data_IF_887117012445
#
_entry.id   IF_887117012445
#
_cell.length_a   1.000
_cell.length_b   1.000
_cell.length_c   1.000
_cell.angle_alpha   90.00
_cell.angle_beta   90.00
_cell.angle_gamma   90.00
#
_symmetry.space_group_name_H-M   'P 1'
#
loop_
_entity.id
_entity.type
_entity.pdbx_description
1 polymer ?
#
# COMPACT_ATOMS: atom_id res chain seq x y z
N UNK A 1 38.84 -1.48 -49.04
CA UNK A 1 37.74 -0.99 -48.82
C UNK A 1 37.32 -1.45 -47.86
N UNK A 2 37.85 -0.88 -46.94
CA UNK A 2 37.28 -0.80 -45.79
C UNK A 2 35.46 -0.68 -45.68
N UNK A 3 34.88 -1.27 -44.92
CA UNK A 3 33.56 -2.19 -44.82
C UNK A 3 32.85 -0.29 -44.02
N UNK A 4 32.90 0.42 -44.78
CA UNK A 4 31.93 1.44 -44.42
C UNK A 4 31.19 1.42 -44.04
N UNK A 5 29.59 0.87 -44.64
CA UNK A 5 28.85 0.41 -43.67
C UNK A 5 28.95 -0.16 -42.10
N UNK A 6 29.43 -0.29 -41.99
CA UNK A 6 30.02 -1.06 -40.13
C UNK A 6 29.88 0.23 -39.50
N UNK A 7 30.91 1.43 -39.89
CA UNK A 7 31.22 2.82 -39.34
C UNK A 7 29.66 3.39 -39.53
N UNK A 8 29.08 3.55 -40.35
CA UNK A 8 27.81 3.94 -40.38
C UNK A 8 26.83 3.60 -39.50
N UNK A 9 26.62 2.51 -39.80
CA UNK A 9 25.93 1.61 -38.68
C UNK A 9 25.95 2.23 -37.18
N UNK A 10 27.70 1.96 -36.70
CA UNK A 10 27.80 1.99 -35.41
C UNK A 10 27.48 3.42 -35.03
N UNK A 11 27.61 4.03 -36.06
CA UNK A 11 27.46 5.80 -35.54
C UNK A 11 26.10 5.96 -35.52
N UNK A 12 24.59 5.51 -36.48
CA UNK A 12 23.66 5.35 -36.27
C UNK A 12 23.42 5.06 -34.84
N UNK A 13 23.40 3.55 -34.23
CA UNK A 13 23.74 3.10 -33.11
C UNK A 13 24.04 3.79 -31.77
N UNK A 14 25.25 4.34 -31.78
CA UNK A 14 25.55 5.73 -30.84
C UNK A 14 24.96 6.75 -30.75
N UNK A 15 23.79 7.30 -32.01
CA UNK A 15 23.20 8.37 -31.82
C UNK A 15 21.73 7.92 -30.96
N UNK A 16 21.46 6.75 -31.60
CA UNK A 16 20.29 6.00 -30.74
C UNK A 16 20.21 5.99 -28.86
N UNK A 17 21.83 5.59 -28.78
CA UNK A 17 22.04 5.41 -27.20
C UNK A 17 22.04 6.73 -26.65
N UNK A 18 23.17 7.70 -27.33
CA UNK A 18 23.11 8.88 -26.64
C UNK A 18 21.51 9.69 -26.41
N UNK A 19 20.37 9.00 -26.89
CA UNK A 19 19.08 9.58 -26.60
C UNK A 19 18.44 8.46 -25.51
N UNK A 20 18.71 7.81 -25.37
CA UNK A 20 18.04 6.10 -24.67
C UNK A 20 18.49 6.48 -23.46
N UNK A 21 19.97 6.37 -23.40
CA UNK A 21 20.01 6.39 -22.10
C UNK A 21 19.90 7.70 -21.11
N UNK A 22 20.02 8.66 -21.36
CA UNK A 22 19.12 10.02 -20.68
C UNK A 22 17.73 9.95 -20.33
N UNK A 23 16.91 8.93 -21.24
CA UNK A 23 15.93 8.92 -21.50
C UNK A 23 15.20 7.93 -20.33
N UNK A 24 15.95 6.91 -20.18
CA UNK A 24 16.05 6.04 -18.78
C UNK A 24 16.41 7.01 -17.65
N UNK A 25 17.24 7.37 -17.33
CA UNK A 25 17.67 7.93 -16.13
C UNK A 25 16.70 9.30 -15.80
N UNK A 26 15.67 9.79 -16.94
CA UNK A 26 14.71 10.32 -16.41
C UNK A 26 13.57 9.60 -16.06
N UNK A 27 12.99 8.63 -16.72
CA UNK A 27 12.64 7.13 -16.11
C UNK A 27 12.41 6.71 -14.54
N UNK A 28 13.71 6.35 -14.83
CA UNK A 28 14.22 6.18 -13.52
C UNK A 28 13.49 7.14 -12.53
N UNK A 29 14.30 7.97 -12.67
CA UNK A 29 13.90 9.47 -11.53
C UNK A 29 12.58 9.83 -11.08
N UNK A 30 11.69 9.84 -12.40
CA UNK A 30 10.29 9.90 -11.98
C UNK A 30 9.86 8.54 -11.14
N UNK A 31 10.16 7.40 -11.21
CA UNK A 31 9.93 6.62 -10.34
C UNK A 31 10.20 6.59 -9.11
N UNK A 32 11.55 7.06 -8.36
CA UNK A 32 11.80 7.17 -7.59
C UNK A 32 11.46 8.73 -7.13
N UNK A 33 10.78 9.33 -7.20
CA UNK A 33 9.82 10.49 -7.17
C UNK A 33 8.80 10.20 -7.18
N UNK A 34 8.05 9.04 -7.30
CA UNK A 34 7.01 8.38 -7.09
C UNK A 34 6.61 7.32 -5.84
N UNK A 35 7.75 6.72 -5.78
CA UNK A 35 8.05 6.20 -4.60
C UNK A 35 8.42 6.96 -3.27
N UNK A 36 9.07 8.42 -3.06
CA UNK A 36 8.86 9.23 -2.17
C UNK A 36 7.70 9.76 -1.93
N UNK A 37 6.78 9.92 -2.80
CA UNK A 37 5.13 10.53 -2.74
C UNK A 37 4.41 9.65 -1.68
N UNK A 38 4.59 8.14 -2.64
CA UNK A 38 3.44 6.99 -2.28
C UNK A 38 4.31 6.63 -0.12
N UNK A 39 5.65 6.54 -0.49
CA UNK A 39 6.01 6.50 0.97
C UNK A 39 5.80 7.71 2.13
N UNK A 40 5.69 8.60 1.44
CA UNK A 40 5.15 9.61 2.69
C UNK A 40 3.93 9.64 2.99
N UNK A 41 2.91 9.58 1.52
CA UNK A 41 1.64 9.78 1.97
C UNK A 41 1.01 8.29 2.75
N UNK A 42 1.77 7.47 2.59
CA UNK A 42 1.62 5.95 2.93
C UNK A 42 1.88 5.83 4.92
N UNK A 43 2.85 6.63 5.05
CA UNK A 43 3.08 6.96 6.71
C UNK A 43 2.36 7.83 6.94
N UNK A 44 1.81 8.94 6.21
CA UNK A 44 1.18 9.90 6.75
C UNK A 44 -0.25 9.17 7.25
N UNK A 45 -1.07 8.65 6.23
CA UNK A 45 -2.03 7.99 6.07
C UNK A 45 -2.25 6.95 7.56
N UNK A 46 -1.36 6.00 7.55
CA UNK A 46 -1.07 5.27 8.79
C UNK A 46 -1.16 6.05 9.68
N UNK A 47 0.01 7.14 10.23
CA UNK A 47 0.19 7.76 11.49
C UNK A 47 -1.28 8.19 11.72
N UNK A 48 -2.03 8.67 10.97
CA UNK A 48 -3.11 9.69 10.90
C UNK A 48 -4.54 8.26 11.79
N UNK A 49 -4.59 7.14 10.82
CA UNK A 49 -5.25 6.02 11.31
C UNK A 49 -4.62 5.92 12.55
N UNK A 50 -3.41 5.91 13.01
CA UNK A 50 -2.88 4.82 14.49
C UNK A 50 -3.45 6.44 15.54
N UNK A 51 -3.29 7.46 15.33
CA UNK A 51 -3.30 8.60 15.73
C UNK A 51 -4.52 9.40 16.76
N UNK A 52 -5.44 9.10 15.58
CA UNK A 52 -7.21 9.08 15.94
C UNK A 52 -7.52 7.71 16.02
N UNK A 53 -7.37 6.32 16.27
CA UNK A 53 -7.96 5.40 15.96
C UNK A 53 -9.38 4.79 15.39
N UNK A 54 -9.28 5.65 14.43
CA UNK A 54 -9.91 4.75 13.35
C UNK A 54 -10.45 5.44 11.29
N UNK A 55 -10.62 4.84 10.60
CA UNK A 55 -10.60 5.50 9.60
C UNK A 55 -11.59 6.11 9.08
N UNK A 56 -11.77 7.02 8.20
CA UNK A 56 -12.97 7.34 7.83
C UNK A 56 -12.49 7.62 5.84
N UNK A 57 -14.29 7.80 5.09
CA UNK A 57 -14.07 7.16 4.18
C UNK A 57 -13.23 8.72 3.17
N UNK A 58 -13.21 9.78 3.72
CA UNK A 58 -12.54 11.35 3.39
C UNK A 58 -10.93 11.27 3.45
N UNK A 59 -10.34 10.60 4.63
CA UNK A 59 -9.06 9.82 4.81
C UNK A 59 -8.28 8.99 3.60
N UNK A 60 -9.54 7.99 3.17
CA UNK A 60 -9.10 7.08 2.45
C UNK A 60 -8.89 7.59 1.17
N UNK A 61 -10.15 8.43 0.67
CA UNK A 61 -10.95 9.40 -0.53
C UNK A 61 -9.13 9.99 -0.80
N UNK A 62 -8.82 11.00 0.04
CA UNK A 62 -7.99 11.80 -0.24
C UNK A 62 -6.42 10.93 0.00
N UNK A 63 -6.01 9.71 0.60
CA UNK A 63 -4.85 8.80 0.36
C UNK A 63 -4.27 8.46 -1.17
N UNK A 64 -5.71 7.81 -1.47
CA UNK A 64 -6.00 7.62 -2.91
C UNK A 64 -5.84 8.47 -3.69
N UNK A 65 -6.66 9.47 -3.41
CA UNK A 65 -5.79 10.75 -4.89
C UNK A 65 -4.53 11.16 -4.84
N UNK A 66 -4.07 11.75 -3.54
CA UNK A 66 -2.72 12.05 -3.48
C UNK A 66 -1.59 10.69 -4.41
N UNK A 67 -2.11 9.42 -4.00
CA UNK A 67 -1.24 8.34 -4.76
C UNK A 67 -1.31 8.52 -5.84
N UNK A 68 -2.42 8.58 -6.55
CA UNK A 68 -2.71 8.50 -7.61
C UNK A 68 -2.40 9.57 -8.66
N UNK A 69 -1.72 10.83 -8.13
CA UNK A 69 -1.86 12.00 -8.89
C UNK A 69 0.41 11.93 -9.37
N UNK A 70 0.57 10.49 -8.88
CA UNK A 70 2.16 10.41 -9.53
C UNK A 70 1.58 9.73 -11.00
N UNK A 71 0.62 9.29 -11.23
CA UNK A 71 0.20 9.18 -12.71
C UNK A 71 0.33 7.50 -13.27
N UNK A 72 0.48 6.83 -11.87
CA UNK A 72 0.66 4.96 -12.09
C UNK A 72 -0.62 5.03 -11.22
N UNK A 73 -1.18 4.01 -11.35
CA UNK A 73 -2.39 2.97 -10.79
C UNK A 73 -1.56 2.06 -9.53
N UNK A 74 -2.64 2.16 -8.17
CA UNK A 74 -1.53 1.29 -7.50
C UNK A 74 -2.86 0.34 -6.78
N UNK A 75 -2.43 -0.76 -6.47
CA UNK A 75 -3.11 -1.57 -5.51
C UNK A 75 -2.85 -1.63 -4.03
N UNK A 76 -4.08 -1.41 -3.26
CA UNK A 76 -3.53 -0.84 -1.94
C UNK A 76 -4.20 -1.72 -0.81
N UNK A 77 -3.57 -2.57 0.03
CA UNK A 77 -3.97 -3.27 0.84
C UNK A 77 -3.85 -2.66 2.54
N UNK A 78 -5.36 -2.81 2.96
CA UNK A 78 -5.34 -2.77 4.41
C UNK A 78 -5.25 -3.88 5.17
N UNK A 79 -4.56 -3.92 6.59
CA UNK A 79 -4.57 -5.02 7.53
C UNK A 79 -4.74 -4.36 8.63
N UNK A 80 -5.79 -4.80 9.76
CA UNK A 80 -5.70 -4.39 10.76
C UNK A 80 -5.99 -6.01 11.51
N UNK A 81 -5.01 -5.89 12.78
CA UNK A 81 -4.63 -6.73 13.94
C UNK A 81 -5.16 -6.32 15.11
N UNK A 82 -6.48 -6.74 15.74
CA UNK A 82 -7.23 -6.31 16.90
C UNK A 82 -6.63 -7.35 17.74
N UNK A 83 -6.02 -6.95 18.88
CA UNK A 83 -6.18 -7.35 20.25
C UNK A 83 -7.07 -7.74 21.42
N UNK A 84 -7.42 -8.95 21.54
CA UNK A 84 -8.75 -9.65 22.42
C UNK A 84 -7.90 -10.12 23.20
N UNK A 85 -8.64 -9.96 24.52
CA UNK A 85 -8.14 -10.79 25.89
C UNK A 85 -9.36 -11.61 26.34
N UNK A 86 -8.87 -12.69 26.38
CA UNK A 86 -10.49 -13.60 26.30
C UNK A 86 -9.85 -14.74 28.02
N UNK A 87 -10.82 -14.53 28.76
CA UNK A 87 -10.51 -15.01 30.05
C UNK A 87 -10.35 -16.78 29.68
N UNK A 88 -9.56 -17.53 30.09
CA UNK A 88 -9.29 -18.95 30.26
C UNK A 88 -10.25 -19.87 30.92
N UNK A 89 -10.35 -20.88 30.69
CA UNK A 89 -11.65 -21.14 31.59
C UNK A 89 -11.12 -22.90 31.37
N UNK A 90 -11.14 -23.45 32.41
CA UNK A 90 -10.62 -25.03 33.17
C UNK A 90 -11.83 -25.85 33.29
N UNK A 91 -12.35 -27.08 32.36
CA UNK A 91 -13.51 -27.32 32.41
C UNK A 91 -13.50 -28.79 33.90
N UNK A 92 -14.09 -28.74 34.64
CA UNK A 92 -13.98 -29.64 35.70
C UNK A 92 -15.49 -30.42 35.61
N UNK A 93 -15.41 -30.91 34.49
CA UNK A 93 -16.81 -32.13 34.39
C UNK A 93 -17.66 -31.23 33.47
N UNK A 94 -18.57 -30.47 34.23
CA UNK A 94 -20.12 -29.81 33.36
C UNK A 94 -19.65 -28.53 33.45
N UNK A 95 -18.86 -28.36 34.65
CA UNK A 95 -18.63 -26.60 34.96
C UNK A 95 -17.50 -26.12 34.38
N UNK A 96 -17.78 -24.85 33.68
CA UNK A 96 -16.48 -23.98 33.43
C UNK A 96 -16.13 -22.88 34.52
N UNK A 97 -14.69 -23.08 34.95
CA UNK A 97 -14.22 -22.50 36.42
C UNK A 97 -12.90 -21.89 35.48
N UNK A 98 -13.13 -20.68 35.97
CA UNK A 98 -12.21 -19.31 35.59
C UNK A 98 -11.13 -19.48 36.44
N UNK A 99 -9.73 -19.54 35.42
CA UNK A 99 -8.59 -20.53 35.86
C UNK A 99 -7.74 -18.94 36.38
N UNK A 100 -8.35 -17.73 36.78
CA UNK A 100 -7.34 -16.96 36.62
C UNK A 100 -6.48 -16.23 35.60
N UNK A 101 -6.52 -16.40 34.34
CA UNK A 101 -5.49 -16.36 33.47
C UNK A 101 -6.37 -15.76 32.16
N UNK A 102 -5.74 -14.87 31.75
CA UNK A 102 -6.05 -14.12 30.70
C UNK A 102 -5.17 -14.40 29.47
N UNK A 103 -5.70 -14.36 28.40
CA UNK A 103 -4.92 -15.40 27.36
C UNK A 103 -5.40 -14.04 25.81
N UNK A 104 -4.03 -13.45 25.43
CA UNK A 104 -4.54 -12.56 24.49
C UNK A 104 -3.96 -13.21 22.86
N UNK A 105 -5.59 -13.01 22.33
CA UNK A 105 -5.32 -13.30 20.71
C UNK A 105 -5.15 -12.57 20.19
N UNK A 106 -4.85 -12.67 18.80
CA UNK A 106 -4.82 -11.72 17.79
C UNK A 106 -5.52 -12.13 16.47
N UNK A 107 -6.75 -11.27 16.32
CA UNK A 107 -7.57 -11.14 15.24
C UNK A 107 -7.17 -10.44 13.75
N UNK A 108 -6.91 -10.89 12.52
CA UNK A 108 -6.56 -9.98 11.10
C UNK A 108 -7.80 -9.86 10.85
N UNK A 109 -8.24 -9.18 10.49
CA UNK A 109 -9.10 -8.55 9.48
C UNK A 109 -8.51 -7.91 8.67
N UNK A 110 -9.35 -8.43 7.52
CA UNK A 110 -8.73 -7.80 6.23
C UNK A 110 -9.25 -6.85 5.71
N UNK A 111 -8.58 -6.67 4.48
CA UNK A 111 -9.21 -5.10 3.92
C UNK A 111 -10.51 -4.96 3.12
N UNK A 112 -11.09 -6.39 3.06
CA UNK A 112 -12.62 -6.27 2.44
C UNK A 112 -13.69 -6.09 3.35
N UNK A 113 -12.92 -6.44 4.61
CA UNK A 113 -14.26 -5.88 5.97
C UNK A 113 -14.32 -4.67 6.29
N UNK A 114 -12.86 -4.04 5.86
CA UNK A 114 -12.55 -2.43 6.20
C UNK A 114 -13.06 -1.72 5.11
N UNK A 115 -13.00 -1.95 3.66
CA UNK A 115 -13.86 -1.20 2.91
C UNK A 115 -15.26 -1.58 2.91
N UNK A 116 -15.71 -2.24 3.46
CA UNK A 116 -17.24 -2.67 3.58
C UNK A 116 -17.63 -1.90 4.81
N UNK A 117 -17.14 -1.29 5.63
CA UNK A 117 -17.57 -0.42 6.80
C UNK A 117 -17.27 1.36 5.89
N UNK A 118 -16.56 1.09 4.90
CA UNK A 118 -15.95 2.68 4.68
C UNK A 118 -16.69 3.20 3.34
N UNK A 119 -17.30 2.07 2.68
CA UNK A 119 -18.04 2.27 0.76
C UNK A 119 -18.90 0.63 1.18
N UNK A 120 -20.10 1.32 2.30
CA UNK A 120 -21.42 -0.24 1.91
C UNK A 120 -21.93 0.54 0.57
N UNK A 121 -22.41 -0.75 -0.11
CA UNK A 121 -22.68 -0.84 -1.51
C UNK A 121 -24.28 -0.50 -1.44
N UNK A 122 -24.62 -0.15 -0.84
CA UNK A 122 -26.19 0.40 -0.96
C UNK A 122 -26.92 1.44 0.77
N UNK A 123 -25.63 2.53 1.01
CA UNK A 123 -26.11 3.32 1.77
C UNK A 123 -26.63 4.92 1.54
N UNK A 124 -28.06 5.52 1.69
CA UNK A 124 -27.61 6.79 1.38
C UNK A 124 -27.29 7.68 2.50
N UNK A 125 -26.29 7.25 3.47
CA UNK A 125 -25.17 7.78 3.97
C UNK A 125 -24.19 9.11 3.53
N UNK A 126 -24.09 9.83 4.17
CA UNK A 126 -22.83 11.27 4.03
C UNK A 126 -21.97 10.48 4.37
N UNK A 127 -20.87 11.09 3.32
CA UNK A 127 -19.42 10.80 3.65
C UNK A 127 -18.88 11.03 4.68
N UNK A 128 -19.67 11.59 5.71
CA UNK A 128 -19.56 12.02 6.79
C UNK A 128 -20.33 11.23 8.05
N UNK A 129 -20.86 10.60 7.66
CA UNK A 129 -21.67 9.73 8.99
C UNK A 129 -20.95 9.01 9.95
N UNK A 130 -20.70 9.51 11.10
CA UNK A 130 -19.71 8.37 12.39
C UNK A 130 -19.93 6.81 12.07
N UNK A 131 -20.99 6.36 11.17
CA UNK A 131 -21.99 4.87 10.97
C UNK A 131 -21.08 4.64 10.20
N UNK A 132 -19.90 5.03 8.91
CA UNK A 132 -19.22 4.70 7.96
C UNK A 132 -17.86 4.82 8.88
N UNK A 133 -17.05 4.73 9.60
CA UNK A 133 -16.36 5.51 9.98
C UNK A 133 -15.36 3.42 10.88
N UNK A 134 -14.27 2.96 9.95
CA UNK A 134 -14.01 1.83 11.06
C UNK A 134 -13.17 1.92 11.84
N UNK A 135 -13.67 1.50 13.27
CA UNK A 135 -13.03 1.87 14.11
C UNK A 135 -11.53 1.33 14.73
N UNK A 136 -10.87 1.54 15.80
CA UNK A 136 -9.77 0.62 15.79
C UNK A 136 -9.26 0.65 16.98
N UNK A 137 -9.25 -0.41 18.21
CA UNK A 137 -8.04 -0.05 19.63
C UNK A 137 -7.12 0.09 19.95
N UNK A 138 -6.94 0.81 21.06
CA UNK A 138 -5.23 1.24 21.43
C UNK A 138 -4.66 -0.06 21.93
N UNK A 139 -3.50 -0.25 21.28
CA UNK A 139 -2.56 -1.66 21.26
C UNK A 139 -3.46 -2.45 19.84
N UNK A 140 -3.92 -2.43 19.04
CA UNK A 140 -4.09 -3.02 17.94
C UNK A 140 -2.99 -2.60 17.14
N UNK A 141 -2.71 -3.61 15.59
CA UNK A 141 -1.48 -3.24 14.58
C UNK A 141 -2.79 -2.64 13.41
N UNK A 142 -2.13 -1.78 12.85
CA UNK A 142 -2.43 -1.26 11.47
C UNK A 142 -1.46 -1.20 10.73
N UNK A 143 -2.00 -1.71 9.41
CA UNK A 143 -0.94 -1.73 7.76
C UNK A 143 -1.47 -1.42 7.23
N UNK A 144 -0.65 -0.72 6.19
CA UNK A 144 -0.98 -0.34 4.85
C UNK A 144 0.08 -0.74 4.11
N UNK A 145 -0.44 -1.46 2.64
CA UNK A 145 0.69 -2.04 1.75
C UNK A 145 0.12 -1.30 0.07
N UNK A 146 1.02 -0.68 -0.46
CA UNK A 146 0.63 -0.12 -1.70
C UNK A 146 1.72 -0.72 -2.59
N UNK A 147 1.17 -0.97 -3.91
CA UNK A 147 1.44 -1.50 -4.64
C UNK A 147 1.32 -0.97 -6.05
N UNK A 148 2.49 -0.74 -7.09
CA UNK A 148 2.14 -0.69 -8.09
C UNK A 148 0.97 -1.50 -8.94
N UNK A 149 -0.09 -1.35 -10.07
CA UNK A 149 -0.64 -2.30 -10.64
C UNK A 149 -0.11 -2.03 -11.83
N UNK A 150 0.75 -3.02 -12.50
CA UNK A 150 1.40 -3.27 -14.07
C UNK A 150 2.60 -2.77 -14.06
N UNK A 151 3.85 -2.51 -14.99
CA UNK A 151 4.54 -2.18 -15.38
C UNK A 151 4.82 -0.51 -15.21
N UNK A 152 6.12 -0.08 -14.75
CA UNK A 152 6.44 1.44 -15.06
C UNK A 152 6.48 1.45 -16.22
N UNK A 153 6.68 2.96 -17.04
CA UNK A 153 7.34 3.12 -18.14
C UNK A 153 8.59 2.88 -18.19
N UNK A 154 9.48 2.96 -16.92
CA UNK A 154 11.22 2.64 -17.45
C UNK A 154 11.07 0.86 -16.98
N UNK A 155 9.91 0.60 -16.21
CA UNK A 155 10.24 -1.31 -16.71
C UNK A 155 9.82 -1.68 -17.95
N UNK A 156 8.67 -1.14 -18.67
CA UNK A 156 8.34 -1.46 -20.01
C UNK A 156 9.64 -0.78 -21.58
N UNK A 157 10.48 0.06 -20.84
CA UNK A 157 11.45 0.75 -21.58
C UNK A 157 12.75 -0.21 -21.86
N UNK A 158 13.04 -0.27 -20.68
CA UNK A 158 13.83 -1.76 -20.00
C UNK A 158 14.10 -2.92 -20.43
N UNK A 159 12.51 -3.57 -20.32
CA UNK A 159 12.13 -4.78 -21.06
C UNK A 159 12.02 -4.95 -22.34
N UNK A 160 12.04 -3.59 -23.17
CA UNK A 160 12.25 -3.43 -24.17
C UNK A 160 13.65 -3.84 -25.44
N UNK A 161 13.76 -3.00 -23.98
CA UNK A 161 15.94 -2.95 -24.82
C UNK A 161 16.42 -4.31 -24.49
N UNK A 162 16.72 -4.74 -23.09
CA UNK A 162 16.91 -6.19 -22.33
C UNK A 162 16.54 -7.03 -23.35
N UNK A 163 15.12 -6.87 -23.86
CA UNK A 163 14.54 -8.67 -23.76
C UNK A 163 13.92 -9.14 -22.55
N UNK A 164 13.81 -8.44 -21.40
CA UNK A 164 14.21 -9.23 -20.04
C UNK A 164 12.27 -8.75 -19.78
N UNK A 165 11.75 -9.95 -19.49
CA UNK A 165 10.60 -9.62 -18.40
C UNK A 165 10.51 -9.47 -17.03
N UNK A 166 10.35 -8.39 -16.09
CA UNK A 166 10.16 -7.83 -15.29
C UNK A 166 9.11 -8.06 -14.24
N UNK A 167 8.96 -9.35 -13.86
CA UNK A 167 8.38 -9.49 -13.11
C UNK A 167 8.28 -9.33 -11.35
N UNK A 168 7.50 -7.61 -10.92
CA UNK A 168 7.51 -7.49 -9.87
C UNK A 168 7.01 -5.74 -9.63
N UNK A 169 6.40 -5.56 -8.94
CA UNK A 169 6.33 -4.07 -8.90
C UNK A 169 7.37 -3.27 -8.45
N UNK A 170 7.53 -2.16 -9.18
CA UNK A 170 8.54 -1.38 -9.09
C UNK A 170 8.39 -0.93 -7.94
N UNK A 171 7.31 -0.19 -7.75
CA UNK A 171 6.60 0.60 -6.16
C UNK A 171 6.34 -0.31 -5.10
N UNK A 172 7.04 -1.03 -4.22
CA UNK A 172 6.30 -1.51 -3.27
C UNK A 172 7.04 -0.39 -1.68
N UNK A 173 5.53 -0.62 -1.07
CA UNK A 173 5.43 0.89 0.23
C UNK A 173 4.85 0.04 0.94
N UNK A 174 5.59 -0.08 2.30
CA UNK A 174 4.55 -0.35 3.63
C UNK A 174 4.98 0.20 4.89
N UNK A 175 3.54 0.92 5.29
CA UNK A 175 3.48 1.77 6.30
C UNK A 175 3.21 0.97 7.61
N UNK A 176 2.70 1.44 8.52
CA UNK A 176 2.15 0.72 9.70
C UNK A 176 2.40 1.21 10.92
N UNK A 177 1.93 0.32 11.95
CA UNK A 177 2.24 0.21 13.50
C UNK A 177 1.18 -0.11 14.47
N UNK A 178 1.63 0.10 15.43
CA UNK A 178 0.46 0.32 16.52
C UNK A 178 -0.55 1.70 16.91
N UNK A 179 -1.80 1.13 16.89
CA UNK A 179 -2.55 2.35 17.20
C UNK A 179 -2.22 3.01 18.63
N UNK A 180 -2.25 4.33 18.14
CA UNK A 180 -1.70 4.83 20.03
C UNK A 180 -3.02 5.51 21.11
N UNK A 181 -3.67 5.79 20.17
CA UNK A 181 -5.09 6.08 20.80
C UNK A 181 -6.50 5.81 20.21
N UNK A 182 -7.40 6.08 20.94
CA UNK A 182 -9.33 5.93 20.87
C UNK A 182 -10.02 7.15 21.04
N UNK A 183 -9.48 8.00 19.65
CA UNK A 183 -10.15 9.53 19.98
C UNK A 183 -11.74 9.32 19.50
N UNK A 184 -12.84 8.50 20.32
CA UNK A 184 -14.14 8.20 19.36
C UNK A 184 -15.26 9.45 20.28
#
# INVERSE_FOLDING_TARGET
MDNVWWKVLAFLLSAVLLFLVPLMNILERQIDIAYNVVFAECNRFADACRDTGYITPNMFKEFTDRINSTGNTYDIKLSHVHRTVNPVYRQEGTSLIFTGRYEVNHIAVDETEIMGVLFPENSPLSVLDPARRYEMSMGDLFFVEVKNRGKTMAAALRGMILFIDSESPDIFVRAGGMVRNEAY
#
